data_IF_647680442647
#
_entry.id   IF_647680442647
#
_cell.length_a   1.000
_cell.length_b   1.000
_cell.length_c   1.000
_cell.angle_alpha   90.00
_cell.angle_beta   90.00
_cell.angle_gamma   90.00
#
_symmetry.space_group_name_H-M   'P 1'
#
loop_
_entity.id
_entity.type
_entity.pdbx_description
1 polymer ?
#
# COMPACT_ATOMS: atom_id res chain seq x y z
N UNK A 1 -5.27 3.26 -4.85
CA UNK A 1 -3.72 2.02 -4.52
C UNK A 1 -5.05 0.69 -4.62
N UNK A 2 -6.15 0.20 -4.81
CA UNK A 2 -6.50 -0.69 -4.89
C UNK A 2 -6.53 -1.13 -5.91
N UNK A 3 -6.96 -0.04 -6.94
CA UNK A 3 -7.10 -1.27 -8.39
C UNK A 3 -6.07 -1.76 -8.83
N UNK A 4 -4.77 -0.59 -8.99
CA UNK A 4 -3.69 -0.93 -9.22
C UNK A 4 -2.65 -2.60 -8.92
N UNK A 5 -2.90 -2.39 -7.19
CA UNK A 5 -2.30 -3.62 -6.19
C UNK A 5 -3.60 -4.89 -7.18
N UNK A 6 -4.54 -5.08 -6.77
CA UNK A 6 -5.29 -6.07 -7.79
C UNK A 6 -4.93 -6.10 -9.01
N UNK A 7 -4.50 -5.03 -10.33
CA UNK A 7 -4.41 -5.34 -11.40
C UNK A 7 -3.08 -6.48 -11.25
N UNK A 8 -2.16 -5.77 -10.57
CA UNK A 8 -0.62 -6.25 -10.47
C UNK A 8 -0.67 -7.97 -10.04
N UNK A 9 -1.68 -7.77 -9.14
CA UNK A 9 -1.70 -9.35 -8.33
C UNK A 9 -2.52 -10.60 -9.11
N UNK A 10 -2.98 -10.18 -10.34
CA UNK A 10 -3.34 -10.94 -11.00
C UNK A 10 -2.53 -10.97 -12.16
N UNK A 11 -1.93 -10.07 -12.93
CA UNK A 11 -0.94 -10.70 -14.02
C UNK A 11 0.55 -11.54 -12.88
N UNK A 12 0.84 -11.08 -11.56
CA UNK A 12 1.84 -12.34 -11.47
C UNK A 12 1.15 -13.57 -11.27
N UNK A 13 -0.09 -13.95 -10.65
CA UNK A 13 -0.85 -14.69 -10.24
C UNK A 13 -1.06 -15.81 -11.52
N UNK A 14 -1.03 -15.03 -12.87
CA UNK A 14 -1.69 -15.35 -14.11
C UNK A 14 0.09 -15.92 -14.65
N UNK A 15 1.16 -14.69 -14.25
CA UNK A 15 1.92 -15.72 -15.32
C UNK A 15 2.87 -16.85 -13.85
N UNK A 16 2.51 -16.85 -13.09
CA UNK A 16 3.30 -18.11 -12.01
C UNK A 16 2.32 -19.62 -12.33
N UNK A 17 1.22 -19.20 -13.19
CA UNK A 17 0.23 -20.66 -13.65
C UNK A 17 0.87 -20.69 -14.72
N UNK A 18 1.23 -20.16 -15.28
CA UNK A 18 1.63 -20.32 -17.07
C UNK A 18 2.87 -20.78 -17.45
N UNK A 19 4.06 -20.07 -16.30
CA UNK A 19 5.30 -20.14 -16.58
C UNK A 19 5.37 -21.58 -15.68
N UNK A 20 7.09 -22.57 -16.47
CA UNK A 20 7.67 -23.74 -16.33
C UNK A 20 8.86 -23.31 -15.74
N UNK A 21 9.83 -22.05 -16.78
CA UNK A 21 11.04 -21.75 -16.26
C UNK A 21 11.20 -21.01 -14.78
N UNK A 22 12.46 -21.26 -14.55
CA UNK A 22 12.76 -21.11 -13.07
C UNK A 22 13.23 -19.70 -12.60
N UNK A 23 13.88 -19.34 -14.21
CA UNK A 23 14.40 -17.86 -14.09
C UNK A 23 13.47 -16.74 -14.55
N UNK A 24 11.84 -17.52 -15.16
CA UNK A 24 10.70 -16.52 -14.56
C UNK A 24 10.08 -16.42 -13.53
N UNK A 25 10.19 -17.65 -12.89
CA UNK A 25 9.17 -17.71 -11.43
C UNK A 25 9.75 -16.91 -10.37
N UNK A 26 11.58 -17.23 -10.31
CA UNK A 26 11.59 -16.57 -9.15
C UNK A 26 11.87 -15.16 -9.27
N UNK A 27 11.09 -13.71 -9.73
CA UNK A 27 11.88 -12.40 -10.11
C UNK A 27 10.04 -12.19 -10.06
N UNK A 28 9.44 -13.09 -10.18
CA UNK A 28 8.10 -12.81 -10.32
C UNK A 28 7.65 -13.03 -8.92
N UNK A 29 7.97 -14.21 -8.25
CA UNK A 29 7.71 -13.96 -6.83
C UNK A 29 7.76 -13.57 -5.84
N UNK A 30 9.47 -12.94 -5.80
CA UNK A 30 10.03 -11.81 -5.39
C UNK A 30 8.95 -10.49 -5.72
N UNK A 31 8.64 -10.23 -6.99
CA UNK A 31 7.62 -8.60 -7.42
C UNK A 31 6.53 -8.99 -6.19
N UNK A 32 5.82 -10.40 -6.41
CA UNK A 32 4.61 -10.03 -6.07
C UNK A 32 4.16 -10.46 -4.27
N UNK A 33 5.90 -11.12 -3.59
CA UNK A 33 5.75 -10.46 -1.94
C UNK A 33 5.94 -9.62 -2.02
N UNK A 34 7.12 -8.49 -2.59
CA UNK A 34 7.52 -6.98 -2.79
C UNK A 34 5.70 -5.92 -2.37
N UNK A 35 4.62 -6.47 -3.48
CA UNK A 35 3.26 -5.79 -2.81
C UNK A 35 2.71 -5.79 -1.56
N UNK A 36 3.21 -7.25 -0.64
CA UNK A 36 2.11 -7.32 0.24
C UNK A 36 3.13 -6.19 1.24
N UNK A 37 4.40 -5.85 0.81
CA UNK A 37 5.38 -5.46 1.99
C UNK A 37 4.87 -3.41 1.55
N UNK A 38 4.84 -3.45 0.12
CA UNK A 38 4.40 -2.26 -0.32
C UNK A 38 3.33 -1.56 0.32
N UNK A 39 1.90 -2.28 0.03
CA UNK A 39 1.07 -2.45 1.07
C UNK A 39 0.93 -2.43 2.48
N UNK A 40 1.40 -2.95 2.92
CA UNK A 40 1.69 -2.71 5.07
C UNK A 40 2.30 -0.97 5.04
N UNK A 41 3.87 -0.76 3.95
CA UNK A 41 4.52 0.09 4.74
C UNK A 41 3.32 1.80 4.46
N UNK A 42 3.03 0.92 3.31
CA UNK A 42 1.73 2.69 2.79
C UNK A 42 0.71 2.97 3.58
N UNK A 43 0.34 1.96 4.26
CA UNK A 43 -0.75 1.99 5.69
C UNK A 43 -0.48 2.45 6.32
N UNK A 44 0.78 1.94 6.88
CA UNK A 44 1.78 2.48 8.04
C UNK A 44 1.72 3.88 7.91
N UNK A 45 2.69 4.41 7.24
CA UNK A 45 2.82 5.49 6.10
C UNK A 45 1.77 6.45 6.41
N UNK A 46 0.40 6.30 5.92
CA UNK A 46 -0.73 7.10 5.70
C UNK A 46 -1.15 7.03 7.12
N UNK A 47 -0.89 6.15 7.98
CA UNK A 47 -1.58 6.09 9.54
C UNK A 47 -1.17 7.54 9.98
N UNK A 48 0.37 7.41 9.84
CA UNK A 48 1.18 8.17 10.27
C UNK A 48 1.07 9.88 10.33
N UNK A 49 0.76 10.11 8.63
CA UNK A 49 0.20 11.21 8.48
C UNK A 49 -1.25 11.34 8.71
N UNK A 50 -2.26 10.95 8.42
CA UNK A 50 -3.34 11.22 9.30
C UNK A 50 -3.57 11.27 10.68
N UNK A 51 -2.53 10.62 11.53
CA UNK A 51 -2.46 10.99 13.47
C UNK A 51 -1.90 12.63 13.34
N UNK A 52 -0.91 13.01 12.14
CA UNK A 52 -0.62 14.44 12.18
C UNK A 52 -0.97 15.35 11.50
N UNK A 53 -1.99 15.32 10.79
CA UNK A 53 -2.92 16.44 10.63
C UNK A 53 -4.34 16.10 11.48
N UNK A 54 -4.81 15.30 12.21
CA UNK A 54 -5.28 15.57 13.73
C UNK A 54 -5.01 16.23 14.72
N UNK A 55 -3.62 16.33 14.69
CA UNK A 55 -2.87 16.96 15.74
C UNK A 55 -3.05 18.33 16.08
N UNK A 56 -3.48 18.99 15.13
CA UNK A 56 -3.81 20.72 15.01
C UNK A 56 -4.82 21.47 14.82
N UNK A 57 -5.95 21.06 15.25
CA UNK A 57 -7.28 21.68 14.84
C UNK A 57 -7.05 22.99 16.00
N UNK A 58 -6.52 24.01 15.41
CA UNK A 58 -6.50 25.09 16.51
C UNK A 58 -7.43 26.09 16.00
N UNK A 59 -8.46 25.66 15.29
CA UNK A 59 -9.89 26.46 15.36
C UNK A 59 -11.32 25.70 16.46
N UNK A 60 -10.57 24.59 17.12
CA UNK A 60 -11.65 23.92 18.24
C UNK A 60 -12.05 24.49 19.28
N UNK A 61 -10.70 25.54 19.79
CA UNK A 61 -10.71 26.16 20.73
C UNK A 61 -11.02 27.80 20.88
N UNK A 62 -11.79 28.53 20.01
CA UNK A 62 -11.62 30.17 19.88
C UNK A 62 -12.56 30.80 21.16
N UNK A 63 -11.86 30.93 22.19
CA UNK A 63 -12.55 31.77 23.10
C UNK A 63 -12.73 33.40 22.79
N UNK A 64 -12.63 33.70 21.36
CA UNK A 64 -13.53 34.94 21.49
C UNK A 64 -15.06 34.57 20.75
N UNK A 65 -15.53 33.65 21.83
CA UNK A 65 -16.96 33.18 21.01
C UNK A 65 -17.61 33.50 22.47
N UNK A 66 -17.64 33.62 23.20
CA UNK A 66 -18.51 33.71 25.03
C UNK A 66 -18.94 35.01 25.29
#
# INVERSE_FOLDING_TARGET
MIAAEQKARLTYDNILRLADDPDVLDPIRYLREREIVHYQRFGDALGVIQDNLDSRNFYAFNPSFD
#
